data_IF_557447126107
#
_entry.id   IF_557447126107
#
_cell.length_a   1.000
_cell.length_b   1.000
_cell.length_c   1.000
_cell.angle_alpha   90.00
_cell.angle_beta   90.00
_cell.angle_gamma   90.00
#
_symmetry.space_group_name_H-M   'P 1'
#
loop_
_entity.id
_entity.type
_entity.pdbx_description
1 polymer ?
#
# COMPACT_ATOMS: atom_id res chain seq x y z
N UNK A 1 0.82 -37.61 113.78
CA UNK A 1 -0.52 -37.89 113.70
C UNK A 1 -1.31 -36.51 112.52
N UNK A 2 -1.08 -37.05 111.01
CA UNK A 2 -1.58 -36.67 109.86
C UNK A 2 -1.31 -35.44 109.56
N UNK A 3 0.07 -35.45 108.21
CA UNK A 3 0.65 -34.33 107.50
C UNK A 3 -0.73 -33.63 106.88
N UNK A 4 -0.55 -32.35 106.37
CA UNK A 4 0.61 -31.77 105.78
C UNK A 4 0.48 -30.45 105.59
N UNK A 5 1.59 -29.00 105.48
CA UNK A 5 1.33 -28.48 105.57
C UNK A 5 1.27 -27.74 103.84
N UNK A 6 0.35 -26.56 103.86
CA UNK A 6 0.40 -25.35 102.71
C UNK A 6 1.41 -23.89 103.13
N UNK A 7 2.45 -23.63 101.68
CA UNK A 7 3.03 -22.39 102.40
C UNK A 7 2.98 -21.94 100.37
N UNK A 8 2.04 -20.83 100.12
CA UNK A 8 2.72 -20.32 99.29
C UNK A 8 3.86 -19.73 99.22
N UNK A 9 4.30 -18.83 98.10
CA UNK A 9 3.58 -18.02 96.54
C UNK A 9 4.86 -17.61 95.58
N UNK A 10 4.27 -16.99 94.50
CA UNK A 10 5.54 -15.90 93.99
C UNK A 10 5.74 -17.12 92.63
N UNK A 11 4.80 -17.21 91.55
CA UNK A 11 4.42 -16.28 90.55
C UNK A 11 5.68 -15.73 89.59
N UNK A 12 6.09 -16.30 88.04
CA UNK A 12 5.73 -15.60 86.85
C UNK A 12 5.13 -16.32 86.03
N UNK A 13 4.75 -15.50 85.03
CA UNK A 13 3.66 -16.03 84.09
C UNK A 13 4.29 -16.05 82.61
N UNK A 14 4.09 -17.18 81.93
CA UNK A 14 4.08 -17.20 80.24
C UNK A 14 2.81 -18.05 80.06
N UNK A 15 2.08 -17.52 79.34
CA UNK A 15 0.89 -18.37 78.66
C UNK A 15 0.97 -18.84 77.31
N UNK A 16 0.83 -20.23 77.51
CA UNK A 16 0.55 -20.58 76.15
C UNK A 16 -1.05 -21.17 75.45
N UNK A 17 -0.80 -20.18 74.35
CA UNK A 17 -1.86 -20.42 73.79
C UNK A 17 -1.68 -20.93 72.06
N UNK A 18 -2.07 -22.18 71.67
CA UNK A 18 -2.67 -22.55 70.20
C UNK A 18 -3.65 -22.04 69.54
N UNK A 19 -3.57 -21.54 68.51
CA UNK A 19 -4.41 -21.23 67.56
C UNK A 19 -3.54 -21.89 65.89
N UNK A 20 -4.26 -21.79 65.33
CA UNK A 20 -3.93 -22.12 63.91
C UNK A 20 -3.65 -21.30 62.68
N UNK A 21 -2.79 -21.30 61.64
CA UNK A 21 -2.53 -20.70 60.83
C UNK A 21 -3.59 -19.84 59.69
N UNK A 22 -3.78 -18.89 60.20
CA UNK A 22 -5.00 -17.70 58.83
C UNK A 22 -3.65 -17.26 57.97
N UNK A 23 -3.91 -17.39 57.01
CA UNK A 23 -3.05 -17.13 55.98
C UNK A 23 -3.84 -15.64 55.51
N UNK A 24 -2.73 -14.20 55.56
CA UNK A 24 -2.86 -13.22 55.40
C UNK A 24 -2.74 -13.23 53.29
N UNK A 25 -3.24 -13.13 52.35
CA UNK A 25 -3.62 -12.73 51.64
C UNK A 25 -2.63 -11.68 51.03
N UNK A 26 -0.87 -11.46 50.33
CA UNK A 26 -0.26 -10.89 49.92
C UNK A 26 -0.88 -10.59 48.19
N UNK A 27 -2.14 -9.74 48.46
CA UNK A 27 -2.51 -9.11 47.51
C UNK A 27 -1.59 -7.70 47.40
N UNK A 28 -0.33 -7.47 46.76
CA UNK A 28 0.30 -6.31 46.48
C UNK A 28 0.41 -6.22 45.09
N UNK A 29 -0.20 -5.69 44.45
CA UNK A 29 -0.65 -4.73 43.15
C UNK A 29 0.89 -4.06 43.22
N UNK A 30 1.59 -4.41 42.41
CA UNK A 30 2.76 -3.64 40.97
C UNK A 30 2.29 -3.17 40.71
N UNK A 31 1.26 -1.97 40.82
CA UNK A 31 1.33 -1.00 39.92
C UNK A 31 2.88 0.32 39.66
N UNK A 32 3.27 -0.73 38.55
CA UNK A 32 4.74 -0.19 37.48
C UNK A 32 3.87 0.43 36.58
N UNK A 33 3.28 1.91 36.56
CA UNK A 33 3.02 2.18 35.82
C UNK A 33 4.10 2.77 35.22
N UNK A 34 4.02 2.18 33.83
CA UNK A 34 5.09 2.10 32.81
C UNK A 34 4.34 3.35 31.68
N UNK A 35 5.23 4.61 32.24
CA UNK A 35 5.13 5.59 31.37
C UNK A 35 5.37 5.34 29.80
N UNK A 36 4.24 5.21 29.46
CA UNK A 36 4.24 4.69 28.10
C UNK A 36 4.79 5.50 27.23
N UNK A 37 6.39 5.94 26.95
CA UNK A 37 7.09 6.15 25.90
C UNK A 37 6.24 6.24 24.62
N UNK A 38 5.84 7.24 24.08
CA UNK A 38 5.08 7.29 22.73
C UNK A 38 5.47 6.60 21.99
N UNK A 39 5.37 5.39 21.20
CA UNK A 39 5.83 5.03 20.51
C UNK A 39 6.04 5.09 19.35
N UNK A 40 7.07 5.99 18.35
CA UNK A 40 7.10 6.26 17.08
C UNK A 40 6.55 6.06 16.00
N UNK A 41 5.80 5.95 15.32
CA UNK A 41 5.31 6.32 14.78
C UNK A 41 6.12 5.07 13.61
N UNK A 42 5.80 4.06 12.72
CA UNK A 42 6.25 3.69 11.49
C UNK A 42 6.09 3.98 10.36
N UNK A 43 6.83 5.03 10.02
CA UNK A 43 6.68 5.69 8.45
C UNK A 43 7.24 4.65 7.24
N UNK A 44 6.79 4.95 6.13
CA UNK A 44 6.82 4.24 5.08
C UNK A 44 8.96 4.95 4.81
N UNK A 45 9.53 3.73 4.62
CA UNK A 45 10.64 3.38 4.07
C UNK A 45 11.57 2.99 2.68
N UNK A 46 11.56 4.24 1.97
CA UNK A 46 11.88 3.61 0.59
C UNK A 46 13.31 3.00 0.81
N UNK A 47 13.21 2.17 0.24
CA UNK A 47 14.34 1.10 0.01
C UNK A 47 14.99 0.40 -1.40
N UNK A 48 16.53 0.32 -1.40
CA UNK A 48 16.94 -0.40 -2.74
C UNK A 48 18.43 0.17 -2.84
N UNK A 49 19.28 -0.40 -3.78
CA UNK A 49 20.00 0.27 -3.80
C UNK A 49 20.40 1.69 -4.28
N UNK A 50 21.73 2.40 -4.03
CA UNK A 50 21.52 3.92 -4.20
C UNK A 50 21.55 4.12 -5.73
N UNK A 51 20.72 4.84 -6.45
CA UNK A 51 21.19 5.76 -7.62
C UNK A 51 21.17 6.87 -7.74
N UNK A 52 21.87 7.68 -8.78
CA UNK A 52 21.67 9.29 -8.75
C UNK A 52 21.07 9.50 -10.42
N UNK A 53 20.03 9.28 -10.84
CA UNK A 53 19.39 9.89 -12.34
C UNK A 53 20.57 10.97 -12.66
N UNK A 54 19.89 11.25 -14.10
CA UNK A 54 20.27 12.23 -14.67
C UNK A 54 19.59 13.62 -14.64
N UNK A 55 20.28 14.85 -15.14
CA UNK A 55 19.83 15.83 -15.02
C UNK A 55 18.84 16.50 -16.18
N UNK A 56 18.73 15.53 -17.13
CA UNK A 56 18.59 15.56 -18.56
C UNK A 56 18.33 14.18 -19.18
N UNK A 57 17.46 13.87 -20.12
CA UNK A 57 17.27 13.12 -20.98
C UNK A 57 18.59 11.99 -21.52
N UNK A 58 19.40 13.34 -21.88
CA UNK A 58 20.63 12.99 -22.65
C UNK A 58 21.82 12.30 -21.48
N UNK A 59 21.91 12.55 -20.57
CA UNK A 59 22.50 12.05 -18.98
C UNK A 59 22.07 10.87 -18.28
N UNK A 60 20.48 10.83 -18.76
CA UNK A 60 20.10 9.54 -18.18
C UNK A 60 20.85 8.23 -17.51
N UNK A 61 20.26 8.13 -16.18
CA UNK A 61 21.75 6.96 -15.75
C UNK A 61 21.00 5.19 -15.90
N UNK A 62 21.73 4.60 -16.16
CA UNK A 62 21.13 3.42 -16.15
C UNK A 62 20.66 2.52 -15.21
N UNK A 63 19.61 2.36 -15.47
CA UNK A 63 18.20 1.49 -14.31
C UNK A 63 18.06 0.12 -14.74
N UNK A 64 18.54 -0.27 -14.18
CA UNK A 64 18.95 -2.19 -13.97
C UNK A 64 17.44 -2.89 -13.01
N UNK A 65 16.62 -4.02 -13.65
CA UNK A 65 15.85 -4.37 -13.14
C UNK A 65 16.68 -4.83 -11.52
N UNK A 66 15.18 -4.45 -10.75
CA UNK A 66 15.44 -4.26 -9.09
C UNK A 66 14.89 -3.39 -8.26
N UNK A 67 14.84 -2.92 -7.52
CA UNK A 67 14.79 -1.96 -6.09
C UNK A 67 16.20 -0.73 -6.20
N UNK A 68 15.64 0.55 -6.66
CA UNK A 68 16.62 1.58 -6.49
C UNK A 68 16.49 2.69 -5.47
N UNK A 69 17.01 3.51 -4.98
CA UNK A 69 16.78 4.90 -3.97
C UNK A 69 17.38 5.90 -4.69
N UNK A 70 16.45 7.04 -5.37
CA UNK A 70 17.34 8.53 -5.24
C UNK A 70 16.34 9.29 -4.63
N UNK A 71 16.64 10.49 -4.90
CA UNK A 71 16.12 11.64 -4.17
C UNK A 71 15.74 12.81 -4.84
N UNK A 72 14.89 13.43 -4.84
CA UNK A 72 14.08 14.51 -5.50
C UNK A 72 14.29 15.76 -4.66
N UNK A 73 14.74 16.94 -4.88
CA UNK A 73 15.09 17.88 -3.84
C UNK A 73 13.99 18.61 -3.90
N UNK A 74 12.97 18.85 -4.49
CA UNK A 74 12.01 20.16 -4.44
C UNK A 74 10.99 19.53 -4.80
N UNK A 75 9.41 20.20 -4.66
CA UNK A 75 8.53 19.82 -4.70
C UNK A 75 8.13 21.42 -6.15
N UNK A 76 7.29 21.62 -6.06
CA UNK A 76 6.21 22.72 -6.88
C UNK A 76 5.64 23.46 -5.82
N UNK A 77 5.10 24.78 -6.47
CA UNK A 77 4.46 25.71 -5.76
C UNK A 77 2.96 25.44 -5.59
N UNK A 78 2.67 24.75 -6.87
CA UNK A 78 1.27 24.42 -7.40
C UNK A 78 0.80 22.93 -7.16
N UNK A 79 0.14 22.74 -7.70
CA UNK A 79 -0.14 20.89 -7.86
C UNK A 79 0.45 20.02 -8.94
N UNK A 80 -0.10 21.79 -10.02
CA UNK A 80 0.30 21.46 -11.44
C UNK A 80 2.18 21.65 -11.51
N UNK A 81 2.32 20.34 -12.37
CA UNK A 81 4.16 20.47 -13.12
C UNK A 81 5.26 19.58 -12.23
N UNK A 82 6.55 19.87 -12.63
CA UNK A 82 7.45 19.12 -12.39
C UNK A 82 8.79 19.92 -11.32
N UNK A 83 8.33 19.57 -10.43
CA UNK A 83 9.95 20.36 -9.16
C UNK A 83 10.86 19.43 -9.82
N UNK A 84 11.39 18.76 -8.63
CA UNK A 84 12.74 17.75 -9.37
C UNK A 84 12.34 17.18 -10.37
N UNK A 85 13.05 16.62 -11.13
CA UNK A 85 13.16 15.57 -12.27
C UNK A 85 14.04 15.12 -12.31
N UNK A 86 14.59 13.63 -11.94
CA UNK A 86 15.38 12.73 -12.40
C UNK A 86 15.00 11.95 -13.98
N UNK A 87 16.22 11.71 -14.70
CA UNK A 87 16.07 10.46 -15.92
C UNK A 87 17.05 9.68 -15.56
N UNK A 88 16.25 8.68 -16.04
CA UNK A 88 16.89 6.92 -15.99
C UNK A 88 17.01 6.04 -17.56
N UNK A 89 18.00 5.48 -18.16
CA UNK A 89 17.42 4.90 -19.18
C UNK A 89 17.69 3.11 -19.23
N UNK A 90 16.52 2.83 -19.52
CA UNK A 90 16.28 0.83 -19.53
C UNK A 90 16.84 0.56 -21.18
N UNK A 91 16.85 -1.01 -21.46
CA UNK A 91 17.20 -0.94 -23.04
C UNK A 91 15.65 -2.25 -22.53
N UNK A 92 15.46 -1.91 -23.76
CA UNK A 92 13.95 -3.38 -24.26
C UNK A 92 14.56 -3.80 -25.44
N UNK A 93 14.01 -5.32 -25.74
CA UNK A 93 14.06 -5.89 -26.77
C UNK A 93 12.19 -6.21 -27.12
N UNK A 94 12.14 -6.53 -28.12
CA UNK A 94 11.16 -6.68 -28.85
C UNK A 94 10.04 -7.56 -27.73
N UNK A 95 9.07 -7.22 -27.92
CA UNK A 95 8.08 -8.10 -26.93
C UNK A 95 8.39 -7.77 -25.27
N UNK A 96 9.31 -7.54 -24.67
CA UNK A 96 9.33 -7.47 -23.42
C UNK A 96 8.40 -6.13 -22.84
N UNK A 97 8.14 -6.53 -21.07
CA UNK A 97 7.05 -5.42 -21.51
C UNK A 97 7.48 -4.55 -19.69
N UNK A 98 8.28 -3.56 -19.56
CA UNK A 98 8.73 -2.24 -18.84
C UNK A 98 7.60 -2.22 -17.58
N UNK A 99 8.08 -2.76 -16.49
CA UNK A 99 7.22 -1.87 -14.94
C UNK A 99 7.84 -1.07 -14.48
N UNK A 100 7.70 0.00 -14.44
CA UNK A 100 8.66 0.79 -13.51
C UNK A 100 7.59 1.78 -12.42
N UNK A 101 7.94 1.79 -11.36
CA UNK A 101 7.17 2.40 -10.20
C UNK A 101 7.66 3.41 -9.30
N UNK A 102 7.77 4.31 -9.23
CA UNK A 102 8.24 5.42 -8.68
C UNK A 102 7.33 5.68 -7.13
N UNK A 103 7.78 5.44 -6.27
CA UNK A 103 7.28 5.65 -4.60
C UNK A 103 8.08 6.27 -3.60
N UNK A 104 7.22 7.77 -3.76
CA UNK A 104 7.72 8.91 -2.42
C UNK A 104 6.86 8.72 -1.51
N UNK A 105 7.30 9.27 0.31
CA UNK A 105 6.71 9.74 0.90
C UNK A 105 7.11 10.58 1.71
N UNK A 106 6.22 11.13 2.13
CA UNK A 106 6.36 12.41 3.24
C UNK A 106 7.09 12.79 4.32
N UNK A 107 7.79 11.55 4.42
CA UNK A 107 8.82 11.27 5.46
C UNK A 107 8.32 11.97 7.37
N UNK A 108 8.78 11.59 8.44
CA UNK A 108 8.20 11.16 9.62
C UNK A 108 7.52 12.29 9.75
N UNK A 109 8.10 13.89 9.51
CA UNK A 109 7.37 14.85 10.23
C UNK A 109 6.08 15.67 9.71
N UNK A 110 5.29 15.96 10.26
CA UNK A 110 4.32 16.85 9.62
C UNK A 110 4.86 18.03 8.78
N UNK A 111 3.93 18.37 8.16
CA UNK A 111 4.49 20.21 7.67
C UNK A 111 3.03 20.99 7.43
N UNK A 112 2.28 21.48 8.44
CA UNK A 112 0.84 21.90 8.45
C UNK A 112 0.95 22.70 7.20
N UNK A 113 -0.24 22.85 6.31
CA UNK A 113 -0.59 23.60 5.54
C UNK A 113 0.15 23.00 3.99
N UNK A 114 0.91 22.34 3.78
CA UNK A 114 1.32 21.79 2.60
C UNK A 114 0.47 20.46 2.03
N UNK A 115 -0.38 20.37 1.02
CA UNK A 115 -1.54 19.74 0.92
C UNK A 115 -1.45 18.55 -0.10
N UNK A 116 -0.55 19.09 -0.98
CA UNK A 116 0.09 17.99 -1.96
C UNK A 116 1.37 17.60 -2.11
N UNK A 117 1.41 16.06 -2.24
CA UNK A 117 2.27 15.39 -2.71
C UNK A 117 2.34 14.29 -3.47
N UNK A 118 2.85 14.81 -4.77
CA UNK A 118 3.35 13.85 -5.93
C UNK A 118 4.32 13.33 -6.62
N UNK A 119 3.74 12.21 -7.65
CA UNK A 119 4.83 11.50 -8.43
C UNK A 119 4.30 11.45 -9.09
N UNK A 120 5.18 11.73 -10.78
CA UNK A 120 5.25 11.35 -11.91
C UNK A 120 6.06 10.48 -12.42
N UNK A 121 5.63 9.29 -13.14
CA UNK A 121 6.85 8.51 -14.17
C UNK A 121 6.05 8.33 -15.79
N UNK A 122 7.38 8.52 -16.66
CA UNK A 122 7.04 7.99 -18.03
C UNK A 122 7.86 7.69 -18.98
N UNK A 123 7.86 7.13 -19.98
CA UNK A 123 8.36 6.26 -20.56
C UNK A 123 8.43 6.53 -21.85
N UNK A 124 9.65 6.93 -22.29
CA UNK A 124 10.05 7.75 -23.86
C UNK A 124 11.29 7.17 -24.38
N UNK A 125 10.79 6.98 -25.55
CA UNK A 125 11.80 6.14 -27.13
C UNK A 125 12.61 7.61 -26.88
N UNK A 126 13.72 7.94 -27.04
CA UNK A 126 14.90 8.48 -27.63
C UNK A 126 13.93 9.38 -29.04
N UNK A 127 13.75 10.72 -28.70
CA UNK A 127 13.32 11.01 -30.39
C UNK A 127 12.02 10.82 -31.03
N UNK A 128 10.57 10.19 -29.57
CA UNK A 128 9.84 10.34 -29.75
C UNK A 128 9.06 11.94 -28.74
N UNK A 129 8.07 11.71 -29.73
CA UNK A 129 7.41 13.05 -29.21
C UNK A 129 6.02 12.82 -27.69
N UNK A 130 5.74 11.24 -28.03
CA UNK A 130 4.95 10.97 -27.51
C UNK A 130 5.41 9.45 -26.01
N UNK A 131 5.04 9.69 -24.62
CA UNK A 131 5.40 8.66 -24.33
C UNK A 131 4.74 7.30 -24.52
N UNK A 132 5.03 6.05 -24.28
CA UNK A 132 5.22 4.52 -24.74
C UNK A 132 4.26 4.33 -23.43
N UNK A 133 4.61 4.89 -22.13
CA UNK A 133 3.79 4.51 -20.88
C UNK A 133 3.89 6.00 -19.87
N UNK A 134 2.74 6.10 -19.02
CA UNK A 134 2.78 7.50 -18.29
C UNK A 134 1.75 7.02 -16.69
N UNK A 135 2.46 7.51 -15.92
CA UNK A 135 1.61 7.83 -15.17
C UNK A 135 1.75 8.94 -13.92
N UNK A 136 0.61 9.53 -13.43
CA UNK A 136 0.87 10.35 -12.03
C UNK A 136 -0.04 10.13 -10.72
N UNK A 137 0.11 10.18 -10.06
CA UNK A 137 -0.37 10.08 -8.59
C UNK A 137 0.36 11.09 -7.85
N UNK A 138 -0.70 11.50 -6.62
CA UNK A 138 -0.68 12.58 -5.42
C UNK A 138 -1.74 12.29 -4.23
N UNK A 139 -1.37 12.76 -3.24
CA UNK A 139 -2.21 12.66 -1.96
C UNK A 139 -2.84 14.07 -2.01
N UNK A 140 -3.65 14.52 -1.57
CA UNK A 140 -3.75 16.01 -0.85
C UNK A 140 -4.40 15.81 0.33
N UNK A 141 -4.18 14.78 1.32
CA UNK A 141 -4.64 14.53 2.66
C UNK A 141 -3.23 14.18 3.66
N UNK A 142 -1.82 14.65 2.72
CA UNK A 142 -0.81 13.90 3.30
C UNK A 142 -0.44 14.38 4.76
N UNK A 143 -1.04 15.89 5.49
CA UNK A 143 -1.32 16.49 6.62
C UNK A 143 -2.22 15.80 7.98
N UNK A 144 -2.75 14.41 7.27
CA UNK A 144 -3.64 13.77 8.28
C UNK A 144 -3.63 12.66 8.31
N UNK A 145 -2.56 11.79 6.63
CA UNK A 145 -1.76 10.98 6.86
C UNK A 145 -0.73 10.52 6.08
N UNK A 146 0.75 9.89 7.04
CA UNK A 146 2.00 9.96 5.83
C UNK A 146 1.91 8.68 5.48
N UNK A 147 0.77 8.83 4.23
CA UNK A 147 0.85 7.57 2.83
C UNK A 147 1.55 7.53 2.08
N UNK A 148 2.55 6.99 1.53
CA UNK A 148 3.37 7.09 0.59
C UNK A 148 2.23 7.03 -0.76
N UNK A 149 3.18 7.69 -2.01
CA UNK A 149 2.17 7.90 -3.54
C UNK A 149 2.97 7.27 -4.36
N UNK A 150 2.37 6.55 -5.27
CA UNK A 150 2.80 5.49 -5.67
C UNK A 150 2.66 5.57 -7.27
N UNK A 151 3.06 6.10 -8.14
CA UNK A 151 3.29 5.95 -9.92
C UNK A 151 3.29 4.84 -10.40
N UNK A 152 3.18 4.35 -11.70
CA UNK A 152 3.43 3.26 -11.91
C UNK A 152 3.36 3.37 -13.65
N UNK A 153 4.40 3.41 -14.24
CA UNK A 153 4.30 3.40 -15.84
C UNK A 153 4.30 1.88 -16.38
N UNK A 154 3.67 1.40 -16.98
CA UNK A 154 3.60 0.24 -17.71
C UNK A 154 2.50 0.42 -19.46
N UNK A 155 3.36 -0.02 -20.20
CA UNK A 155 2.78 0.41 -21.86
C UNK A 155 1.38 -0.79 -21.64
N UNK A 156 0.26 0.38 -22.06
CA UNK A 156 -1.20 -0.35 -22.24
C UNK A 156 -1.93 -0.18 -23.37
N UNK A 157 -2.80 -0.64 -23.53
CA UNK A 157 -3.49 -0.30 -24.79
C UNK A 157 -4.11 1.21 -25.27
N UNK A 158 -4.15 1.80 -24.24
CA UNK A 158 -4.95 2.96 -24.00
C UNK A 158 -4.26 4.53 -24.25
N UNK A 159 -2.62 4.25 -24.18
CA UNK A 159 -1.70 4.80 -24.75
C UNK A 159 -1.77 5.27 -26.15
N UNK A 160 -2.31 4.40 -27.31
CA UNK A 160 -2.80 4.23 -28.44
C UNK A 160 -1.65 3.69 -29.53
N UNK A 161 -0.52 3.30 -28.43
CA UNK A 161 0.51 1.99 -28.84
C UNK A 161 0.13 0.92 -29.18
N UNK A 162 -0.52 0.41 -30.38
CA UNK A 162 -0.49 -1.44 -30.46
C UNK A 162 0.65 -1.95 -30.04
N UNK A 163 2.04 -1.93 -30.35
CA UNK A 163 3.22 -2.29 -29.73
C UNK A 163 3.45 -1.88 -28.59
N UNK A 164 3.19 -1.07 -27.80
CA UNK A 164 3.95 -0.45 -26.48
C UNK A 164 4.87 0.13 -26.18
N UNK A 165 5.88 0.18 -26.07
CA UNK A 165 7.19 0.46 -26.05
C UNK A 165 7.91 0.20 -27.06
N UNK A 166 8.97 0.72 -27.69
CA UNK A 166 9.57 0.30 -28.87
C UNK A 166 11.32 -0.20 -28.35
N UNK A 167 11.39 -1.37 -28.66
CA UNK A 167 12.77 -1.99 -28.80
C UNK A 167 13.82 -0.92 -28.76
N UNK A 168 15.22 -1.08 -27.91
CA UNK A 168 15.73 -0.41 -27.87
C UNK A 168 16.18 0.49 -26.31
N UNK A 169 16.93 1.89 -26.18
CA UNK A 169 16.46 2.25 -25.32
C UNK A 169 15.57 3.06 -25.12
N UNK A 170 15.07 2.95 -23.70
CA UNK A 170 13.54 4.28 -23.06
C UNK A 170 14.44 4.68 -22.10
N UNK A 171 14.12 6.16 -22.12
CA UNK A 171 14.37 7.39 -21.32
C UNK A 171 13.12 6.45 -19.99
N UNK A 172 13.48 6.97 -19.06
CA UNK A 172 12.62 6.61 -17.80
C UNK A 172 12.80 8.16 -17.11
N UNK A 173 11.49 9.04 -17.17
CA UNK A 173 11.27 10.38 -16.65
C UNK A 173 10.77 10.17 -15.33
N UNK A 174 11.23 10.74 -13.49
CA UNK A 174 10.75 10.61 -12.75
C UNK A 174 10.48 12.01 -11.95
N UNK A 175 9.23 12.33 -11.82
CA UNK A 175 8.85 13.88 -11.46
C UNK A 175 8.42 13.86 -9.73
N UNK A 176 8.96 14.58 -9.18
CA UNK A 176 7.85 15.32 -8.12
C UNK A 176 6.98 16.34 -8.49
N UNK A 177 5.97 16.68 -7.81
CA UNK A 177 4.77 17.78 -8.08
C UNK A 177 4.33 17.87 -6.38
N UNK A 178 3.81 19.31 -6.24
CA UNK A 178 3.13 19.38 -5.23
C UNK A 178 3.84 20.15 -4.46
N UNK A 179 3.74 20.96 -3.55
CA UNK A 179 4.03 21.78 -2.19
C UNK A 179 4.17 21.53 -1.07
N UNK A 180 3.99 20.13 -1.16
CA UNK A 180 5.11 19.32 0.31
C UNK A 180 5.83 19.35 0.38
N UNK A 181 6.77 19.63 1.21
CA UNK A 181 8.02 19.88 1.82
C UNK A 181 8.65 20.20 0.62
N UNK A 182 8.00 21.54 0.00
CA UNK A 182 8.76 22.31 -1.12
C UNK A 182 10.11 22.43 -1.40
N UNK A 183 10.87 23.03 -0.13
CA UNK A 183 12.47 22.73 -0.38
C UNK A 183 13.38 21.98 -0.20
N UNK A 184 13.12 20.77 0.74
CA UNK A 184 13.62 19.43 1.26
C UNK A 184 13.21 18.63 0.82
N UNK A 185 14.54 17.77 0.49
CA UNK A 185 14.87 16.42 -0.29
C UNK A 185 14.40 15.64 0.30
N UNK A 186 13.17 14.61 -0.50
CA UNK A 186 12.41 13.89 -0.74
C UNK A 186 13.20 12.31 -1.27
N UNK A 187 12.90 11.10 -0.51
CA UNK A 187 13.49 9.87 -1.25
C UNK A 187 12.52 9.04 -2.01
N UNK A 188 13.02 8.79 -2.92
CA UNK A 188 11.81 8.31 -4.00
C UNK A 188 12.19 6.64 -4.18
N UNK A 189 11.51 5.59 -4.10
CA UNK A 189 12.07 4.20 -4.44
C UNK A 189 11.56 4.21 -5.54
N UNK A 190 12.54 3.59 -6.52
CA UNK A 190 12.05 3.21 -7.86
C UNK A 190 12.15 1.94 -7.72
N UNK A 191 11.50 1.13 -8.52
CA UNK A 191 11.40 -0.41 -8.80
C UNK A 191 10.98 -0.80 -10.27
N UNK A 192 12.40 -1.35 -11.11
CA UNK A 192 11.77 -1.45 -12.09
C UNK A 192 12.15 -3.17 -12.41
N UNK A 193 10.81 -3.35 -12.78
CA UNK A 193 10.38 -4.90 -13.12
C UNK A 193 10.43 -5.12 -14.50
N UNK A 194 11.09 -6.19 -15.67
CA UNK A 194 11.27 -6.17 -16.63
C UNK A 194 10.45 -7.61 -17.05
N UNK A 195 9.40 -8.06 -17.66
CA UNK A 195 8.86 -8.90 -17.92
C UNK A 195 9.15 -9.35 -19.33
N UNK A 196 9.91 -10.50 -19.62
CA UNK A 196 10.26 -11.22 -20.54
C UNK A 196 9.41 -11.44 -21.75
N UNK A 197 9.03 -11.16 -22.88
CA UNK A 197 8.74 -11.82 -24.04
C UNK A 197 7.65 -13.02 -23.96
N UNK A 198 6.61 -13.00 -24.46
CA UNK A 198 5.70 -13.80 -23.81
C UNK A 198 5.15 -14.88 -24.94
N UNK A 199 5.05 -16.42 -25.40
CA UNK A 199 4.39 -16.87 -25.83
C UNK A 199 2.60 -16.98 -25.26
N UNK A 200 1.88 -16.49 -25.36
CA UNK A 200 0.25 -16.52 -24.74
C UNK A 200 -0.62 -17.76 -25.35
N UNK A 201 0.17 -18.37 -26.36
CA UNK A 201 -0.44 -19.50 -26.75
C UNK A 201 -1.29 -21.06 -26.15
N UNK A 202 -2.37 -20.99 -26.09
CA UNK A 202 -2.81 -21.85 -24.78
C UNK A 202 -3.09 -21.35 -23.89
N UNK A 203 -2.38 -19.97 -23.46
CA UNK A 203 -3.23 -19.46 -22.22
C UNK A 203 -4.45 -19.03 -22.19
N UNK A 204 -5.33 -19.31 -20.93
CA UNK A 204 -6.73 -18.61 -20.54
C UNK A 204 -6.82 -17.61 -21.37
N UNK A 205 -8.04 -17.32 -21.63
CA UNK A 205 -8.39 -15.52 -21.51
C UNK A 205 -8.53 -14.94 -20.30
N UNK A 206 -8.85 -13.79 -20.59
CA UNK A 206 -8.79 -13.07 -19.21
C UNK A 206 -10.14 -13.05 -18.36
N UNK A 207 -9.75 -13.09 -16.59
CA UNK A 207 -11.02 -13.84 -16.03
C UNK A 207 -12.00 -13.21 -16.27
N UNK A 208 -13.44 -13.28 -15.91
CA UNK A 208 -14.50 -12.29 -15.54
C UNK A 208 -14.30 -11.98 -13.61
N UNK A 209 -14.71 -10.09 -13.25
CA UNK A 209 -14.92 -10.06 -12.49
C UNK A 209 -16.10 -11.15 -11.76
N UNK A 210 -15.41 -11.35 -10.33
CA UNK A 210 -16.03 -12.47 -9.37
C UNK A 210 -16.64 -11.90 -8.05
N UNK A 211 -17.27 -12.37 -7.36
CA UNK A 211 -17.95 -12.38 -6.54
C UNK A 211 -16.63 -12.20 -5.07
N UNK A 212 -16.60 -11.11 -4.39
CA UNK A 212 -15.89 -10.85 -3.21
C UNK A 212 -15.86 -12.00 -2.23
N UNK A 213 -14.84 -12.98 -1.92
CA UNK A 213 -14.34 -13.85 -0.89
C UNK A 213 -13.79 -13.18 0.61
N UNK A 214 -14.46 -13.69 0.97
CA UNK A 214 -14.41 -13.42 2.55
C UNK A 214 -13.15 -14.73 3.36
N UNK A 215 -12.01 -14.49 3.71
CA UNK A 215 -11.17 -15.13 4.78
C UNK A 215 -12.50 -16.10 5.59
N UNK A 216 -12.61 -17.33 5.65
CA UNK A 216 -12.97 -18.59 6.56
C UNK A 216 -12.16 -19.06 7.32
N UNK A 217 -10.83 -18.45 7.63
CA UNK A 217 -10.03 -19.41 9.08
C UNK A 217 -10.61 -19.22 10.27
N UNK A 218 -10.19 -20.55 10.26
CA UNK A 218 -10.43 -21.10 12.09
C UNK A 218 -8.92 -21.33 12.85
N UNK A 219 -8.71 -20.55 14.56
CA UNK A 219 -7.32 -21.15 14.63
C UNK A 219 -6.79 -20.03 15.61
N UNK A 220 -5.93 -19.84 16.29
CA UNK A 220 -5.11 -18.85 17.04
C UNK A 220 -4.10 -18.19 16.34
N UNK A 221 -4.86 -16.38 16.34
CA UNK A 221 -3.53 -15.56 15.42
C UNK A 221 -2.20 -16.03 16.02
N UNK A 222 -1.51 -15.68 14.91
CA UNK A 222 0.40 -15.90 14.97
C UNK A 222 0.49 -14.31 15.59
N UNK A 223 1.56 -14.15 15.95
CA UNK A 223 2.23 -12.13 15.85
C UNK A 223 3.03 -12.07 14.91
N UNK A 224 2.54 -11.10 14.04
CA UNK A 224 3.25 -10.11 12.74
C UNK A 224 3.65 -9.61 13.16
N UNK A 225 5.45 -9.13 12.30
CA UNK A 225 5.76 -8.02 12.33
C UNK A 225 5.69 -7.37 11.02
N UNK A 226 4.87 -6.60 10.94
CA UNK A 226 4.71 -5.67 9.69
C UNK A 226 6.00 -5.26 9.29
N UNK A 227 6.34 -4.64 7.99
CA UNK A 227 7.49 -4.21 7.68
C UNK A 227 6.64 -2.62 7.07
N UNK A 228 7.79 -1.49 7.02
CA UNK A 228 7.04 -0.44 6.68
C UNK A 228 7.77 0.03 5.28
N UNK A 229 8.15 -0.85 4.49
CA UNK A 229 8.29 -0.59 3.16
C UNK A 229 8.22 -1.94 2.44
N UNK A 230 8.45 -1.71 1.34
CA UNK A 230 7.96 -3.00 0.45
C UNK A 230 9.45 -4.27 0.87
N UNK A 231 10.50 -3.91 0.86
CA UNK A 231 12.00 -4.51 1.05
C UNK A 231 11.18 -5.26 2.60
N UNK A 232 11.44 -4.95 3.86
CA UNK A 232 10.73 -4.88 4.64
C UNK A 232 9.60 -6.20 5.07
N UNK A 233 8.10 -5.46 4.26
CA UNK A 233 7.37 -6.54 4.16
C UNK A 233 7.19 -7.73 4.37
N UNK A 234 7.32 -8.41 5.59
CA UNK A 234 7.63 -9.91 5.39
C UNK A 234 6.61 -10.76 4.46
N UNK A 235 7.17 -11.70 4.15
CA UNK A 235 6.19 -13.02 3.45
C UNK A 235 5.37 -13.44 4.46
N UNK A 236 3.81 -13.39 4.16
CA UNK A 236 3.08 -14.21 5.28
C UNK A 236 2.07 -15.34 4.32
N UNK A 237 2.37 -16.53 4.55
CA UNK A 237 0.95 -17.68 3.80
C UNK A 237 0.15 -17.24 4.52
N UNK A 238 -0.97 -17.99 3.85
CA UNK A 238 -2.36 -18.44 4.44
C UNK A 238 -2.66 -18.59 5.99
N UNK A 239 -3.00 -17.40 6.72
CA UNK A 239 -3.22 -17.45 8.30
C UNK A 239 -3.63 -16.39 8.62
N UNK A 240 -4.09 -16.77 9.99
CA UNK A 240 -4.29 -15.17 11.09
C UNK A 240 -4.02 -14.97 11.81
N UNK A 241 -3.34 -13.73 11.50
CA UNK A 241 -2.11 -12.88 11.98
C UNK A 241 -2.58 -11.53 13.03
N UNK A 242 -1.80 -11.52 13.85
CA UNK A 242 -1.77 -10.19 15.29
C UNK A 242 -1.26 -9.34 15.60
N UNK A 243 -1.32 -8.22 15.18
CA UNK A 243 -0.20 -7.10 15.95
C UNK A 243 -1.22 -5.79 16.00
N UNK A 244 -0.43 -4.70 16.24
CA UNK A 244 -1.42 -3.79 16.38
C UNK A 244 -0.92 -2.12 15.58
N UNK A 245 -1.56 -1.21 15.67
CA UNK A 245 -1.23 -0.09 14.88
C UNK A 245 -1.06 1.09 15.61
N UNK A 246 -0.31 2.32 15.39
CA UNK A 246 -0.43 3.44 16.19
C UNK A 246 -0.43 4.38 15.44
N UNK A 247 -1.00 5.73 15.32
CA UNK A 247 -1.35 6.71 14.74
C UNK A 247 -0.21 7.40 14.07
N UNK A 248 -0.33 7.34 12.77
CA UNK A 248 0.45 7.97 11.63
C UNK A 248 1.66 6.34 11.04
N UNK A 249 1.42 5.21 11.55
CA UNK A 249 1.81 3.97 11.00
C UNK A 249 1.57 3.34 9.84
N UNK A 250 2.22 3.04 9.08
CA UNK A 250 2.11 2.71 7.62
C UNK A 250 2.78 0.64 7.57
N UNK A 251 1.67 -0.10 7.34
CA UNK A 251 2.25 -1.70 8.23
C UNK A 251 2.26 -2.21 6.66
N UNK A 252 3.29 -2.46 6.26
CA UNK A 252 3.24 -3.57 4.66
C UNK A 252 3.40 -5.14 5.35
N UNK A 253 2.67 -6.31 4.75
CA UNK A 253 2.65 -7.11 4.40
C UNK A 253 3.01 -8.09 3.06
N UNK A 254 3.47 -8.83 2.83
CA UNK A 254 3.55 -9.66 1.32
C UNK A 254 3.07 -10.99 1.34
N UNK A 255 2.08 -11.31 0.20
CA UNK A 255 1.32 -12.52 -0.04
C UNK A 255 1.67 -12.64 -1.15
N UNK A 256 2.35 -14.11 -1.68
CA UNK A 256 2.61 -14.90 -3.05
C UNK A 256 1.71 -15.45 -2.94
N UNK A 257 0.78 -14.45 -4.70
CA UNK A 257 -0.13 -15.22 -5.45
C UNK A 257 0.79 -15.97 -6.63
N UNK A 258 0.47 -17.21 -7.28
CA UNK A 258 0.37 -17.77 -8.39
C UNK A 258 -0.26 -17.39 -9.50
N UNK A 259 -0.21 -18.01 -10.90
CA UNK A 259 -1.32 -17.53 -11.79
C UNK A 259 -2.31 -18.50 -11.01
N UNK A 260 -3.44 -18.34 -11.59
CA UNK A 260 -5.19 -18.96 -11.22
C UNK A 260 -5.50 -18.20 -9.48
N UNK A 261 -4.66 -18.22 -9.28
CA UNK A 261 -5.01 -17.82 -7.47
C UNK A 261 -5.40 -16.19 -7.54
N UNK A 262 -6.41 -16.03 -6.30
CA UNK A 262 -6.92 -14.69 -5.56
C UNK A 262 -6.50 -14.67 -4.33
N UNK A 263 -6.38 -13.27 -3.70
CA UNK A 263 -5.72 -13.23 -2.75
C UNK A 263 -7.66 -12.63 -1.87
N UNK A 264 -7.72 -13.11 -0.82
CA UNK A 264 -8.69 -12.71 0.23
C UNK A 264 -8.10 -12.10 1.63
N UNK A 265 -8.90 -11.51 2.23
CA UNK A 265 -7.95 -10.41 3.49
C UNK A 265 -9.67 -9.79 4.51
N UNK A 266 -8.89 -10.17 5.89
CA UNK A 266 -9.95 -9.21 6.23
C UNK A 266 -9.40 -9.09 7.67
N UNK A 267 -10.04 -7.95 8.17
CA UNK A 267 -9.00 -6.89 9.55
C UNK A 267 -10.31 -6.65 10.32
N UNK A 268 -9.87 -7.01 11.65
CA UNK A 268 -11.10 -6.94 12.60
C UNK A 268 -9.71 -6.47 13.63
N UNK A 269 -10.44 -5.36 14.55
CA UNK A 269 -9.73 -4.60 15.33
C UNK A 269 -11.00 -4.49 16.96
N UNK A 270 -10.96 -4.42 18.14
CA UNK A 270 -12.22 -4.43 19.00
C UNK A 270 -11.97 -2.84 19.48
N UNK A 271 -13.17 -2.85 19.99
CA UNK A 271 -12.96 -1.69 20.75
C UNK A 271 -12.06 -1.43 22.03
N UNK A 272 -12.08 -0.01 22.51
CA UNK A 272 -11.68 0.04 23.44
C UNK A 272 -11.94 1.03 24.29
N UNK A 273 -12.11 0.44 25.26
CA UNK A 273 -13.09 1.48 27.05
C UNK A 273 -12.47 3.05 27.02
N UNK A 274 -12.88 3.40 26.79
CA UNK A 274 -12.85 5.36 26.95
C UNK A 274 -11.99 5.67 25.79
N UNK A 275 -11.85 5.25 24.87
CA UNK A 275 -11.75 5.42 23.37
C UNK A 275 -13.13 6.44 22.17
N UNK A 276 -13.33 7.68 22.60
CA UNK A 276 -14.04 8.37 22.07
C UNK A 276 -14.21 8.39 20.29
N UNK A 277 -15.02 8.29 19.55
CA UNK A 277 -15.28 8.80 18.26
C UNK A 277 -14.06 9.73 17.59
N UNK A 278 -13.69 10.52 18.60
CA UNK A 278 -12.74 11.98 17.96
C UNK A 278 -11.17 10.78 18.41
N UNK A 279 -10.91 10.36 19.30
CA UNK A 279 -9.39 9.38 19.49
C UNK A 279 -9.88 8.38 18.49
N UNK A 280 -10.50 8.16 17.61
CA UNK A 280 -10.27 7.01 16.87
C UNK A 280 -9.53 7.02 15.41
N UNK A 281 -8.47 5.61 15.73
CA UNK A 281 -7.89 6.07 13.91
C UNK A 281 -8.32 5.42 13.03
N UNK A 282 -8.39 6.05 11.69
CA UNK A 282 -8.98 6.00 10.70
C UNK A 282 -7.42 4.93 9.91
N UNK A 283 -7.81 4.47 8.80
CA UNK A 283 -6.98 2.93 8.49
C UNK A 283 -7.75 2.76 7.28
N UNK A 284 -6.68 3.19 6.34
CA UNK A 284 -6.83 2.77 4.94
C UNK A 284 -6.09 1.25 4.45
N UNK A 285 -6.57 0.61 4.07
CA UNK A 285 -5.82 -0.61 3.35
C UNK A 285 -5.82 -0.55 2.13
N UNK A 286 -4.66 -1.05 1.63
CA UNK A 286 -4.74 -0.72 0.08
C UNK A 286 -3.95 -1.90 -0.67
N UNK A 287 -4.74 -2.62 -1.52
CA UNK A 287 -4.00 -4.00 -2.16
C UNK A 287 -3.26 -3.44 -3.44
N UNK A 288 -1.87 -3.72 -3.00
CA UNK A 288 -0.97 -3.54 -4.43
C UNK A 288 -0.67 -5.12 -5.09
N UNK A 289 -0.37 -4.96 -6.69
CA UNK A 289 0.09 -5.83 -6.83
C UNK A 289 1.28 -5.94 -7.24
N UNK A 290 2.10 -7.25 -7.77
CA UNK A 290 3.42 -7.39 -7.68
C UNK A 290 4.65 -5.95 -8.42
N UNK A 291 3.62 -5.38 -9.13
CA UNK A 291 4.08 -3.93 -9.74
C UNK A 291 4.30 -2.30 -9.18
N UNK A 292 3.40 -2.59 -7.94
CA UNK A 292 3.12 -1.29 -6.93
C UNK A 292 1.64 -1.09 -7.76
N UNK A 293 1.33 -1.43 -8.17
CA UNK A 293 -0.37 -0.59 -8.78
C UNK A 293 -1.17 -1.34 -7.86
N UNK A 294 -2.14 0.15 -6.92
CA UNK A 294 -3.21 -0.11 -6.26
C UNK A 294 -3.95 -0.90 -7.49
N UNK A 295 -5.16 -2.05 -6.41
CA UNK A 295 -5.85 -2.91 -7.25
C UNK A 295 -7.06 -2.85 -6.20
N UNK A 296 -8.55 -2.66 -7.06
CA UNK A 296 -9.22 -2.48 -6.05
C UNK A 296 -9.89 -3.65 -5.54
N UNK A 297 -9.77 -3.42 -4.31
CA UNK A 297 -10.60 -4.94 -3.45
C UNK A 297 -11.97 -5.13 -3.21
N UNK A 298 -12.93 -5.74 -3.60
CA UNK A 298 -14.26 -6.01 -3.42
C UNK A 298 -14.56 -6.78 -2.14
N UNK A 299 -15.65 -5.93 -1.33
CA UNK A 299 -16.12 -6.60 0.07
C UNK A 299 -16.55 -5.52 0.78
N UNK A 300 -16.38 -5.84 2.12
CA UNK A 300 -17.14 -4.99 2.97
C UNK A 300 -16.39 -4.16 3.17
N UNK A 301 -16.70 -3.02 3.09
CA UNK A 301 -15.58 -1.90 4.15
C UNK A 301 -13.97 -1.96 3.62
N UNK A 302 -13.67 -2.68 2.24
CA UNK A 302 -12.75 -3.46 2.01
C UNK A 302 -11.43 -2.15 1.96
N UNK A 303 -11.35 -1.12 1.90
CA UNK A 303 -10.82 -0.19 2.05
C UNK A 303 -10.20 0.54 3.09
N UNK A 304 -11.60 0.94 3.95
CA UNK A 304 -11.47 1.76 5.05
C UNK A 304 -12.03 1.81 6.40
N UNK A 305 -11.73 1.94 7.43
CA UNK A 305 -12.22 1.60 8.70
C UNK A 305 -11.77 2.25 9.83
N UNK A 306 -12.11 2.56 10.84
CA UNK A 306 -11.88 3.09 12.19
C UNK A 306 -11.63 2.31 13.06
N UNK A 307 -10.82 2.55 13.93
CA UNK A 307 -10.79 1.80 15.08
C UNK A 307 -10.35 1.97 16.48
N UNK A 308 -10.42 1.60 17.17
CA UNK A 308 -10.94 2.15 19.09
C UNK A 308 -11.89 2.60 19.43
N UNK A 309 -13.04 3.24 18.91
CA UNK A 309 -13.98 3.57 19.53
C UNK A 309 -15.14 2.43 19.56
N UNK A 310 -14.79 1.83 18.16
CA UNK A 310 -16.10 0.51 18.22
C UNK A 310 -15.07 -0.42 17.91
N UNK A 311 -15.86 -1.54 17.74
CA UNK A 311 -15.55 -3.07 16.72
C UNK A 311 -15.45 -2.90 15.43
N UNK A 312 -14.48 -2.85 14.91
CA UNK A 312 -14.08 -2.28 13.78
C UNK A 312 -13.74 -4.21 12.60
N UNK A 313 -14.44 -3.96 11.35
CA UNK A 313 -14.40 -5.14 10.68
C UNK A 313 -13.92 -4.34 9.07
N UNK A 314 -12.97 -4.88 8.47
CA UNK A 314 -13.10 -4.77 6.84
C UNK A 314 -12.97 -6.56 6.30
N UNK A 315 -13.14 -6.45 5.26
CA UNK A 315 -12.66 -7.59 4.23
C UNK A 315 -13.19 -7.55 2.81
N UNK A 316 -12.46 -8.19 2.31
CA UNK A 316 -11.91 -8.02 1.06
C UNK A 316 -11.24 -9.33 0.62
N UNK A 317 -11.10 -9.00 -1.24
CA UNK A 317 -10.80 -10.12 -2.03
C UNK A 317 -10.47 -9.29 -3.70
N UNK A 318 -9.23 -9.63 -4.56
CA UNK A 318 -9.09 -9.22 -5.53
C UNK A 318 -10.14 -9.55 -6.58
N UNK A 319 -10.47 -8.72 -7.27
CA UNK A 319 -11.48 -9.30 -8.21
C UNK A 319 -11.58 -10.30 -9.15
N UNK A 320 -10.51 -10.39 -9.56
CA UNK A 320 -10.40 -11.72 -10.13
C UNK A 320 -9.29 -12.56 -9.73
N UNK A 321 -8.71 -14.33 -10.56
CA UNK A 321 -7.41 -14.15 -10.16
C UNK A 321 -6.75 -14.16 -10.93
N UNK A 322 -5.52 -13.96 -10.98
CA UNK A 322 -4.20 -13.92 -11.60
C UNK A 322 -4.46 -14.53 -12.81
N UNK A 323 -4.19 -13.76 -13.93
CA UNK A 323 -3.98 -14.59 -15.52
C UNK A 323 -3.46 -13.04 -16.29
N UNK A 324 -2.35 -13.88 -16.95
CA UNK A 324 -1.55 -12.59 -18.18
C UNK A 324 -2.70 -12.14 -18.66
N UNK A 325 -3.39 -12.91 -19.69
CA UNK A 325 -4.10 -11.88 -20.48
C UNK A 325 -5.42 -10.92 -19.31
N UNK A 326 -5.38 -11.00 -18.09
CA UNK A 326 -6.32 -9.93 -17.80
C UNK A 326 -5.56 -8.48 -18.10
N UNK A 327 -4.43 -8.13 -18.36
CA UNK A 327 -3.90 -6.76 -18.71
C UNK A 327 -4.83 -6.56 -20.01
N UNK A 328 -5.42 -7.44 -20.65
CA UNK A 328 -6.23 -6.86 -21.67
C UNK A 328 -7.57 -6.68 -21.82
N UNK A 329 -7.72 -6.80 -20.41
CA UNK A 329 -9.20 -6.73 -19.87
C UNK A 329 -10.34 -5.04 -20.16
N UNK A 330 -11.14 -5.31 -20.56
CA UNK A 330 -12.33 -4.01 -20.65
C UNK A 330 -12.11 -3.69 -18.93
N UNK A 331 -12.56 -4.52 -17.87
CA UNK A 331 -12.63 -4.49 -16.64
C UNK A 331 -11.27 -3.77 -15.93
N UNK A 332 -10.67 -2.46 -15.35
CA UNK A 332 -9.86 -1.86 -14.84
C UNK A 332 -9.67 -2.62 -13.83
N UNK A 333 -10.23 -3.49 -13.04
CA UNK A 333 -10.48 -3.83 -11.77
C UNK A 333 -9.54 -5.28 -11.97
N UNK A 334 -9.73 -6.21 -13.23
CA UNK A 334 -9.64 -7.01 -13.67
C UNK A 334 -7.79 -6.88 -14.13
N UNK A 335 -7.48 -5.78 -14.96
CA UNK A 335 -6.49 -5.53 -15.42
C UNK A 335 -5.43 -5.66 -14.18
N UNK A 336 -5.87 -5.03 -13.50
CA UNK A 336 -4.71 -5.10 -12.02
C UNK A 336 -3.84 -6.37 -11.60
N UNK A 337 -4.90 -7.42 -11.83
CA UNK A 337 -4.97 -8.85 -11.47
C UNK A 337 -4.02 -9.73 -12.85
N UNK A 338 -3.04 -8.95 -13.48
CA UNK A 338 -2.08 -8.90 -14.59
C UNK A 338 -1.28 -10.09 -14.38
N UNK A 339 -0.24 -9.85 -12.65
CA UNK A 339 1.12 -10.46 -12.66
C UNK A 339 0.89 -11.27 -11.69
N UNK A 340 1.99 -12.51 -11.52
CA UNK A 340 2.24 -13.03 -10.48
C UNK A 340 3.33 -12.59 -9.96
N UNK A 341 3.46 -13.34 -8.44
CA UNK A 341 4.52 -12.61 -7.58
C UNK A 341 3.93 -12.20 -6.44
N UNK A 342 4.77 -11.48 -5.73
CA UNK A 342 4.62 -10.96 -4.47
C UNK A 342 3.51 -9.58 -4.34
N UNK A 343 2.50 -9.96 -3.77
CA UNK A 343 1.68 -9.05 -3.51
C UNK A 343 1.06 -8.42 -2.47
N UNK A 344 0.88 -7.08 -2.14
CA UNK A 344 1.14 -6.20 -1.04
C UNK A 344 -0.41 -6.15 -0.32
N UNK A 345 -0.72 -6.40 0.59
CA UNK A 345 -1.47 -5.44 1.63
C UNK A 345 -0.75 -4.28 2.55
N UNK A 346 -1.63 -3.16 2.46
CA UNK A 346 -0.53 -2.16 3.34
C UNK A 346 -1.63 -1.24 4.35
N UNK A 347 -1.37 -1.31 5.42
CA UNK A 347 -2.43 -0.40 6.17
C UNK A 347 -1.26 0.91 6.31
N UNK A 348 -2.16 2.43 6.06
CA UNK A 348 -1.77 3.69 6.27
C UNK A 348 -2.80 3.76 7.07
N UNK A 349 -2.31 4.57 8.33
CA UNK A 349 -3.01 5.16 9.70
C UNK A 349 -3.33 6.66 9.93
N UNK A 350 -4.25 6.97 10.22
CA UNK A 350 -3.99 8.65 10.08
C UNK A 350 -3.46 9.35 11.45
N UNK A 351 -3.23 10.36 11.63
CA UNK A 351 -2.89 10.97 12.71
C UNK A 351 -4.16 12.34 13.35
N UNK A 352 -3.89 11.60 14.29
CA UNK A 352 -5.28 12.29 14.99
C UNK A 352 -4.22 14.33 15.01
N UNK A 353 -5.16 15.67 14.86
CA UNK A 353 -4.49 16.56 14.70
C UNK A 353 -4.35 17.40 15.54
N UNK A 354 -4.67 16.99 17.29
CA UNK A 354 -3.97 17.15 18.51
C UNK A 354 -2.65 16.51 18.43
N UNK A 355 -2.19 15.38 17.88
CA UNK A 355 -1.10 14.80 18.17
C UNK A 355 -1.12 14.05 19.74
N UNK A 356 -2.06 13.11 19.58
CA UNK A 356 -1.97 12.28 20.78
C UNK A 356 -2.08 11.14 20.93
N UNK A 357 -1.43 10.54 19.55
CA UNK A 357 -1.11 9.69 18.86
C UNK A 357 -0.57 8.42 19.94
N UNK A 358 -0.46 8.63 21.46
CA UNK A 358 0.16 7.14 21.87
C UNK A 358 -0.46 6.27 21.73
N UNK A 359 -1.06 5.90 21.96
CA UNK A 359 -2.33 4.54 22.03
C UNK A 359 -2.22 3.13 21.00
N UNK A 360 -1.71 2.26 21.05
CA UNK A 360 -1.11 1.24 20.36
C UNK A 360 -2.80 0.13 19.98
N UNK A 361 -3.47 0.10 19.36
CA UNK A 361 -5.23 -0.51 18.73
C UNK A 361 -4.17 -1.72 18.10
N UNK A 362 -4.92 -3.35 18.73
CA UNK A 362 -5.02 -4.05 17.91
C UNK A 362 -5.64 -4.81 17.23
N UNK A 363 -5.16 -5.31 16.40
CA UNK A 363 -6.04 -5.96 15.12
C UNK A 363 -5.75 -7.19 14.94
N UNK A 364 -6.57 -8.46 14.04
CA UNK A 364 -6.38 -9.37 13.40
C UNK A 364 -6.90 -9.48 12.09
N UNK A 365 -6.03 -10.15 11.32
CA UNK A 365 -5.50 -9.72 9.76
C UNK A 365 -5.69 -11.54 9.73
N UNK A 366 -6.36 -11.98 8.75
CA UNK A 366 -6.76 -12.95 8.08
C UNK A 366 -6.46 -12.22 6.29
N UNK A 367 -5.13 -13.58 6.33
CA UNK A 367 -4.71 -13.69 4.96
C UNK A 367 -5.03 -14.81 4.34
N UNK A 368 -6.13 -15.32 3.29
CA UNK A 368 -5.84 -16.61 2.23
C UNK A 368 -5.95 -16.63 1.00
N UNK A 369 -5.29 -17.50 0.31
CA UNK A 369 -4.88 -17.53 -0.99
C UNK A 369 -5.92 -18.34 -1.32
N UNK A 370 -6.51 -18.10 -2.37
CA UNK A 370 -7.85 -18.74 -2.76
C UNK A 370 -7.38 -19.30 -4.32
N UNK A 371 -8.14 -20.52 -4.49
CA UNK A 371 -7.73 -21.30 -6.14
C UNK A 371 -6.49 -21.77 -6.06
N UNK A 372 -6.44 -22.23 -6.93
CA UNK A 372 -5.55 -23.62 -7.31
C UNK A 372 -4.56 -22.46 -7.91
N UNK A 373 -3.48 -22.98 -8.27
CA UNK A 373 -1.73 -22.78 -8.78
C UNK A 373 -2.23 -22.94 -10.07
N UNK A 374 -2.31 -22.42 -11.04
CA UNK A 374 -1.68 -22.88 -12.46
C UNK A 374 -0.56 -22.46 -13.46
N UNK A 375 -0.47 -23.11 -14.12
CA UNK A 375 0.87 -22.39 -15.27
C UNK A 375 1.09 -21.39 -15.50
N UNK A 376 1.74 -20.45 -15.45
CA UNK A 376 1.81 -18.98 -16.07
C UNK A 376 2.36 -19.41 -17.53
N UNK A 377 2.28 -17.82 -18.68
CA UNK A 377 2.42 -17.94 -19.37
C UNK A 377 4.07 -18.52 -20.05
N UNK A 378 4.41 -18.59 -21.61
CA UNK A 378 5.58 -19.79 -21.56
C UNK A 378 6.11 -17.98 -21.77
N UNK A 379 6.99 -17.69 -20.86
CA UNK A 379 8.22 -16.53 -21.30
C UNK A 379 9.24 -17.11 -22.12
N UNK A 380 9.44 -16.38 -23.24
CA UNK A 380 10.51 -16.48 -23.98
C UNK A 380 11.86 -16.24 -23.23
N UNK A 381 13.19 -17.15 -23.53
CA UNK A 381 14.58 -16.92 -23.05
C UNK A 381 14.87 -15.49 -23.43
N UNK A 382 15.76 -14.94 -22.01
CA UNK A 382 16.12 -13.51 -22.26
C UNK A 382 17.52 -13.15 -23.24
N UNK A 383 17.49 -13.87 -24.76
CA UNK A 383 18.57 -13.74 -25.43
C UNK A 383 18.41 -14.66 -26.70
N UNK A 384 17.54 -14.96 -27.45
CA UNK A 384 17.05 -16.11 -28.43
C UNK A 384 16.54 -15.42 -29.47
N UNK A 385 16.52 -14.63 -30.13
CA UNK A 385 15.73 -14.47 -31.34
C UNK A 385 16.52 -13.02 -31.69
N UNK A 386 17.87 -13.31 -32.71
CA UNK A 386 18.21 -12.91 -33.82
C UNK A 386 17.21 -13.17 -34.95
N UNK A 387 16.08 -12.40 -34.94
CA UNK A 387 15.52 -12.07 -36.57
C UNK A 387 16.17 -12.57 -37.80
N UNK A 388 16.62 -13.93 -37.95
CA UNK A 388 17.25 -14.03 -39.75
C UNK A 388 16.22 -13.43 -40.37
N UNK A 389 17.11 -12.28 -40.86
CA UNK A 389 16.73 -11.79 -42.58
C UNK A 389 16.53 -12.41 -43.29
N UNK A 390 15.03 -12.76 -44.17
CA UNK A 390 14.73 -12.74 -45.50
C UNK A 390 13.83 -13.69 -46.21
N UNK A 391 12.65 -13.07 -47.20
CA UNK A 391 13.04 -11.38 -47.19
C UNK A 391 11.26 -11.08 -48.16
N UNK A 392 11.69 -9.67 -48.37
CA UNK A 392 10.49 -8.65 -49.09
C UNK A 392 9.44 -9.74 -50.03
N UNK A 393 8.62 -9.72 -49.99
CA UNK A 393 7.61 -9.90 -51.48
C UNK A 393 6.65 -8.51 -51.46
N UNK A 394 7.07 -7.76 -52.17
CA UNK A 394 6.09 -6.73 -53.03
C UNK A 394 4.65 -7.71 -53.45
N UNK A 395 3.96 -6.86 -52.84
CA UNK A 395 2.34 -6.68 -53.93
C UNK A 395 2.22 -5.29 -53.64
N UNK A 396 1.79 -4.49 -54.86
CA UNK A 396 1.25 -3.37 -54.69
C UNK A 396 0.22 -3.33 -55.08
N UNK A 397 -1.10 -2.32 -55.24
CA UNK A 397 -2.31 -1.92 -55.58
C UNK A 397 -3.53 -1.58 -54.77
N UNK A 398 -3.96 -0.40 -55.01
CA UNK A 398 -5.31 0.19 -54.89
C UNK A 398 -5.82 1.20 -53.77
N UNK A 399 -6.01 2.26 -54.03
CA UNK A 399 -6.95 3.42 -53.43
C UNK A 399 -8.36 2.75 -53.05
N UNK A 400 -8.95 3.33 -52.11
CA UNK A 400 -10.17 4.09 -52.29
C UNK A 400 -10.14 4.53 -50.70
N UNK A 401 -10.47 5.74 -50.66
CA UNK A 401 -10.79 7.00 -49.44
C UNK A 401 -12.09 6.62 -48.93
N UNK A 402 -12.45 6.50 -47.67
CA UNK A 402 -13.50 7.00 -47.14
C UNK A 402 -13.89 7.34 -45.94
N UNK A 403 -14.09 8.54 -45.78
CA UNK A 403 -13.98 9.98 -44.59
C UNK A 403 -14.78 9.07 -43.80
N UNK A 404 -14.45 8.94 -42.72
CA UNK A 404 -15.28 9.17 -41.09
C UNK A 404 -14.77 10.45 -40.76
N UNK A 405 -16.07 10.68 -39.78
CA UNK A 405 -16.34 12.05 -38.77
C UNK A 405 -15.27 11.87 -37.68
N UNK A 406 -15.36 13.04 -37.13
CA UNK A 406 -15.02 12.92 -35.75
C UNK A 406 -15.92 13.29 -35.09
N UNK A 407 -16.71 12.45 -33.88
CA UNK A 407 -17.40 12.80 -32.91
C UNK A 407 -16.99 12.99 -31.84
N UNK A 408 -16.86 14.13 -31.20
CA UNK A 408 -15.75 14.42 -30.05
C UNK A 408 -17.24 13.66 -28.81
N UNK A 409 -16.53 12.68 -27.98
CA UNK A 409 -17.27 12.30 -26.68
C UNK A 409 -16.15 12.87 -25.34
N UNK A 410 -16.59 14.38 -25.13
CA UNK A 410 -16.72 14.63 -24.09
C UNK A 410 -17.35 14.05 -22.74
N UNK A 411 -16.74 13.66 -21.20
CA UNK A 411 -17.25 13.96 -20.37
C UNK A 411 -17.12 12.78 -19.27
N UNK A 412 -15.94 12.49 -18.42
CA UNK A 412 -16.68 12.12 -16.94
C UNK A 412 -15.45 13.24 -15.97
N UNK A 413 -16.28 14.33 -15.61
CA UNK A 413 -15.50 14.85 -14.36
C UNK A 413 -16.85 15.53 -13.86
N UNK A 414 -17.81 14.79 -13.95
CA UNK A 414 -18.93 15.39 -13.34
C UNK A 414 -19.00 14.77 -11.69
N UNK A 415 -18.86 13.66 -11.48
CA UNK A 415 -19.10 12.91 -9.82
C UNK A 415 -18.08 13.41 -9.12
N UNK A 416 -16.95 13.15 -8.84
CA UNK A 416 -16.40 14.05 -7.77
C UNK A 416 -16.37 15.08 -7.41
N UNK A 417 -16.98 16.11 -8.03
CA UNK A 417 -17.21 17.83 -7.63
C UNK A 417 -18.39 17.87 -6.68
N UNK A 418 -18.80 16.68 -7.28
CA UNK A 418 -20.90 16.71 -6.86
C UNK A 418 -20.82 16.41 -5.23
N UNK A 419 -19.87 15.07 -4.87
CA UNK A 419 -19.61 14.58 -3.62
C UNK A 419 -18.72 15.78 -2.42
N UNK A 420 -18.25 15.88 -3.34
CA UNK A 420 -16.62 17.23 -2.80
C UNK A 420 -17.70 18.43 -2.42
N UNK A 421 -18.36 19.05 -3.19
CA UNK A 421 -19.42 20.11 -3.12
C UNK A 421 -20.58 19.42 -2.12
N UNK A 422 -20.92 18.76 -1.67
CA UNK A 422 -21.78 17.88 -1.02
C UNK A 422 -21.03 17.75 0.46
N UNK A 423 -20.30 17.05 0.46
CA UNK A 423 -19.36 16.86 1.95
C UNK A 423 -19.02 18.60 2.66
N UNK A 424 -18.61 19.56 1.50
CA UNK A 424 -17.90 20.88 1.93
C UNK A 424 -19.51 21.91 2.28
N UNK A 425 -21.08 21.37 1.45
CA UNK A 425 -22.19 22.00 2.07
C UNK A 425 -22.53 21.05 3.22
N UNK A 426 -22.42 20.23 3.97
CA UNK A 426 -22.59 19.47 4.80
C UNK A 426 -21.77 19.70 6.40
N UNK A 427 -20.42 20.18 6.05
CA UNK A 427 -19.58 20.27 6.73
C UNK A 427 -20.01 22.15 7.23
N UNK A 428 -20.61 23.07 6.26
CA UNK A 428 -20.84 24.51 6.33
C UNK A 428 -22.11 24.64 6.97
N UNK A 429 -22.83 23.58 7.01
CA UNK A 429 -24.57 23.68 7.70
C UNK A 429 -23.92 22.85 9.41
N UNK A 430 -23.37 22.21 9.42
CA UNK A 430 -22.66 21.91 10.95
C UNK A 430 -22.25 23.28 11.76
N UNK A 431 -21.09 23.60 10.81
CA UNK A 431 -20.79 24.61 11.64
C UNK A 431 -21.71 26.28 12.22
N UNK A 432 -22.84 26.09 11.21
CA UNK A 432 -24.23 27.10 11.33
C UNK A 432 -24.88 26.73 12.91
N UNK A 433 -24.86 25.63 12.54
CA UNK A 433 -25.53 24.50 13.78
C UNK A 433 -24.83 25.20 15.10
N UNK A 434 -23.84 24.42 15.15
CA UNK A 434 -22.86 24.85 16.35
C UNK A 434 -22.67 26.70 16.89
N UNK A 435 -22.94 27.49 16.15
CA UNK A 435 -23.04 28.45 16.94
C UNK A 435 -24.22 29.34 16.71
N UNK A 436 -25.14 28.46 16.69
CA UNK A 436 -26.49 28.71 17.32
C UNK A 436 -27.46 28.46 18.31
N UNK A 437 -26.52 27.77 19.37
CA UNK A 437 -26.21 27.19 20.56
C UNK A 437 -25.31 27.56 21.38
N UNK A 438 -24.79 28.92 21.32
CA UNK A 438 -23.72 29.90 22.39
C UNK A 438 -24.64 31.19 22.12
#
# INVERSE_FOLDING_TARGET
MKRRAALGAAALLVPLALAAPAAPTAAASAAAGAAAGVAAAQVFTPGGSPITGGDDAGAAAPLTPGRHVDTLARGTDDVTGSGSVRYYAITLRRGETPYVAATIAPGPTVRPGSERLGVEVSLRAPGDDQDCAQDEQGDDAIDDRLAEVTAVATPDDATGREDGCPAGTVVVKVARSGPYALADPLRVELAYRLEPAVDATGQPGAAATAAPVRPGLAGRPTVLRSGAGFDTAPLVPTGIYRDSLAAGDVRIVRVRLGWGQRLAFSLTAPARAGVEYADALDVELTVRNPVRAAVDASGTGSATTSVGYADAALAGSTPAPVRYANRASDDDGVVGCAVAGDWFLELAVDRPEDGTGGARFPYTLQVQVVGQAQRGPGYLPTGGATASASPRAERGGGVTAHGVLVAGVAGVGAGLVAVVLLVLLLRRRRAHQARAHT
#
